data_IF_907106827254
#
_entry.id   IF_907106827254
#
_cell.length_a   1.000
_cell.length_b   1.000
_cell.length_c   1.000
_cell.angle_alpha   90.00
_cell.angle_beta   90.00
_cell.angle_gamma   90.00
#
_symmetry.space_group_name_H-M   'P 1'
#
loop_
_entity.id
_entity.type
_entity.pdbx_description
1 polymer ?
#
# COMPACT_ATOMS: atom_id res chain seq x y z
N UNK A 1 14.20 -58.23 -2.57
CA UNK A 1 12.76 -57.89 -2.56
C UNK A 1 13.26 -56.37 -2.16
N UNK A 2 12.86 -55.77 -3.44
CA UNK A 2 13.82 -53.60 -3.28
C UNK A 2 12.47 -53.14 -2.25
N UNK A 3 12.85 -51.67 -1.74
CA UNK A 3 12.87 -51.06 -0.82
C UNK A 3 11.14 -49.84 -1.41
N UNK A 4 10.91 -50.27 -2.78
CA UNK A 4 9.91 -49.10 -3.19
C UNK A 4 8.69 -49.48 -3.00
N UNK A 5 8.52 -49.84 -2.17
CA UNK A 5 6.61 -50.27 -1.74
C UNK A 5 6.08 -49.68 -0.97
N UNK A 6 7.28 -48.70 -0.18
CA UNK A 6 6.77 -48.18 1.34
C UNK A 6 6.55 -47.20 1.10
N UNK A 7 6.89 -45.82 -0.47
CA UNK A 7 6.90 -45.04 -0.26
C UNK A 7 5.20 -44.06 -0.89
N UNK A 8 4.74 -45.25 -1.38
CA UNK A 8 3.54 -45.04 -1.93
C UNK A 8 2.35 -44.95 -0.77
N UNK A 9 2.30 -45.63 0.02
CA UNK A 9 1.36 -45.37 1.04
C UNK A 9 1.05 -44.54 2.31
N UNK A 10 2.22 -43.17 2.25
CA UNK A 10 1.87 -41.87 2.87
C UNK A 10 1.20 -41.03 2.15
N UNK A 11 0.82 -41.00 0.81
CA UNK A 11 0.01 -39.96 0.20
C UNK A 11 -1.28 -39.58 -0.27
N UNK A 12 -2.28 -40.61 1.10
CA UNK A 12 -3.57 -40.83 0.86
C UNK A 12 -4.36 -40.56 2.04
N UNK A 13 -3.09 -40.14 3.25
CA UNK A 13 -4.09 -39.48 4.50
C UNK A 13 -4.26 -37.75 5.20
N UNK A 14 -4.35 -37.19 3.53
CA UNK A 14 -4.30 -35.59 3.95
C UNK A 14 -5.56 -34.95 3.59
N UNK A 15 -7.04 -35.82 2.79
CA UNK A 15 -7.56 -35.18 2.64
C UNK A 15 -8.86 -35.74 4.08
N UNK A 16 -9.64 -34.58 3.77
CA UNK A 16 -10.79 -34.48 4.50
C UNK A 16 -10.37 -34.30 6.06
N UNK A 17 -10.46 -32.85 6.11
CA UNK A 17 -10.79 -32.36 7.77
C UNK A 17 -10.85 -30.81 7.52
N UNK A 18 -11.63 -29.71 6.97
CA UNK A 18 -11.82 -28.33 7.40
C UNK A 18 -12.83 -27.66 6.32
N UNK A 19 -14.08 -28.10 6.91
CA UNK A 19 -15.30 -28.21 6.20
C UNK A 19 -16.86 -27.88 7.10
N UNK A 20 -16.27 -27.21 8.40
CA UNK A 20 -17.46 -26.39 8.95
C UNK A 20 -17.43 -25.34 9.08
N UNK A 21 -18.24 -24.58 8.56
CA UNK A 21 -18.67 -23.41 8.52
C UNK A 21 -19.92 -23.45 10.00
N UNK A 22 -19.44 -22.91 10.59
CA UNK A 22 -20.38 -22.26 11.96
C UNK A 22 -21.44 -21.05 11.75
N UNK A 23 -22.07 -21.08 11.34
CA UNK A 23 -23.34 -19.92 11.10
C UNK A 23 -23.75 -19.48 12.57
N UNK A 24 -23.30 -19.18 13.41
CA UNK A 24 -24.56 -18.77 14.78
C UNK A 24 -25.37 -17.50 14.11
N UNK A 25 -26.38 -17.64 15.04
CA UNK A 25 -27.32 -16.54 14.46
C UNK A 25 -27.21 -16.31 15.65
N UNK A 26 -27.15 -14.75 15.37
CA UNK A 26 -26.84 -13.57 15.95
C UNK A 26 -28.59 -13.30 16.61
N UNK A 27 -29.15 -13.77 17.83
CA UNK A 27 -30.68 -13.08 17.91
C UNK A 27 -30.05 -11.85 18.29
N UNK A 28 -30.95 -11.14 17.38
CA UNK A 28 -31.48 -9.43 17.72
C UNK A 28 -32.86 -9.54 19.10
N UNK A 29 -32.86 -9.15 19.60
CA UNK A 29 -33.05 -9.00 20.44
C UNK A 29 -34.44 -7.35 19.64
N UNK A 30 -35.90 -7.79 19.33
CA UNK A 30 -36.80 -6.78 19.30
C UNK A 30 -37.14 -6.59 20.77
N UNK A 31 -37.07 -5.26 20.67
CA UNK A 31 -37.55 -4.47 21.80
C UNK A 31 -37.81 -3.15 21.25
N UNK A 32 -39.28 -2.62 20.85
CA UNK A 32 -39.70 -1.77 20.77
C UNK A 32 -39.73 -0.36 20.93
N UNK A 33 -39.37 0.58 20.78
CA UNK A 33 -39.08 2.04 21.04
C UNK A 33 -40.00 3.14 19.98
N UNK A 34 -41.35 2.60 20.00
CA UNK A 34 -41.76 4.19 19.33
C UNK A 34 -41.51 5.66 19.41
N UNK A 35 -40.54 5.85 18.65
CA UNK A 35 -40.26 7.73 17.99
C UNK A 35 -39.65 7.93 17.24
N UNK A 36 -39.86 8.71 16.44
CA UNK A 36 -39.17 9.09 14.94
C UNK A 36 -39.02 8.18 14.30
N UNK A 37 -40.18 8.50 13.59
CA UNK A 37 -40.45 7.40 11.66
C UNK A 37 -40.52 8.85 10.83
N UNK A 38 -39.55 9.72 11.25
CA UNK A 38 -39.50 10.82 9.99
C UNK A 38 -37.74 11.42 9.75
N UNK A 39 -36.71 10.55 10.31
CA UNK A 39 -35.73 10.87 10.52
C UNK A 39 -34.74 9.62 9.38
N UNK A 40 -34.79 8.72 9.66
CA UNK A 40 -34.48 7.65 9.41
C UNK A 40 -34.70 6.95 6.97
N UNK A 41 -35.53 7.72 6.53
CA UNK A 41 -35.61 7.22 5.63
C UNK A 41 -34.58 8.05 4.45
N UNK A 42 -33.50 8.76 5.29
CA UNK A 42 -32.49 9.44 4.91
C UNK A 42 -31.02 8.90 4.91
N UNK A 43 -30.95 8.13 5.84
CA UNK A 43 -29.58 7.22 5.87
C UNK A 43 -29.64 5.70 5.05
N UNK A 44 -30.66 5.00 4.49
CA UNK A 44 -30.28 3.66 3.60
C UNK A 44 -30.54 4.35 2.17
N UNK A 45 -30.87 4.89 1.83
CA UNK A 45 -30.53 5.35 0.24
C UNK A 45 -29.54 5.82 -0.47
N UNK A 46 -28.93 5.93 0.56
CA UNK A 46 -27.12 6.64 0.33
C UNK A 46 -26.00 6.07 0.33
N UNK A 47 -26.52 4.23 0.95
CA UNK A 47 -25.61 3.08 0.56
C UNK A 47 -25.40 2.12 -0.44
N UNK A 48 -26.68 2.33 -1.27
CA UNK A 48 -26.78 2.08 -2.67
C UNK A 48 -26.19 3.28 -4.14
N UNK A 49 -26.04 4.68 -3.38
CA UNK A 49 -25.14 5.11 -4.69
C UNK A 49 -23.75 4.91 -4.96
N UNK A 50 -23.75 4.74 -3.66
CA UNK A 50 -21.97 3.99 -4.25
C UNK A 50 -21.08 2.68 -4.24
N UNK A 51 -22.35 2.19 -5.32
CA UNK A 51 -22.20 0.87 -6.12
C UNK A 51 -21.95 1.56 -7.37
N UNK A 52 -20.98 2.87 -7.58
CA UNK A 52 -20.74 3.10 -8.96
C UNK A 52 -20.29 1.24 -9.53
N UNK A 53 -21.08 0.62 -11.15
CA UNK A 53 -20.83 0.04 -11.28
C UNK A 53 -19.44 -0.16 -11.92
N UNK A 54 -18.68 -1.11 -11.24
CA UNK A 54 -17.70 -1.36 -11.48
C UNK A 54 -17.98 -2.81 -12.22
N UNK A 55 -17.98 -3.14 -13.81
CA UNK A 55 -19.02 -3.98 -14.22
C UNK A 55 -18.27 -5.30 -13.74
N UNK A 56 -17.92 -6.49 -13.17
CA UNK A 56 -17.79 -7.58 -12.60
C UNK A 56 -16.99 -7.97 -13.49
N UNK A 57 -15.62 -7.57 -14.07
CA UNK A 57 -14.59 -8.51 -15.33
C UNK A 57 -13.87 -7.11 -15.86
N UNK A 58 -14.06 -5.89 -15.67
CA UNK A 58 -13.60 -4.70 -15.84
C UNK A 58 -12.19 -4.53 -14.71
N UNK A 59 -10.60 -4.67 -16.09
CA UNK A 59 -10.00 -4.35 -15.53
C UNK A 59 -9.62 -2.64 -14.97
N UNK A 60 -9.24 -2.17 -13.96
CA UNK A 60 -9.03 -1.02 -13.29
C UNK A 60 -7.43 -0.45 -13.79
N UNK A 61 -7.26 0.34 -14.07
CA UNK A 61 -5.77 0.93 -14.96
C UNK A 61 -6.01 2.12 -14.48
N UNK A 62 -4.92 2.74 -13.63
CA UNK A 62 -4.24 3.67 -12.65
C UNK A 62 -3.33 4.41 -13.27
N UNK A 63 -3.15 5.60 -13.37
CA UNK A 63 -1.36 6.20 -13.51
C UNK A 63 -0.84 5.92 -12.68
N UNK A 64 0.73 6.09 -12.93
CA UNK A 64 1.41 5.68 -11.91
C UNK A 64 2.33 7.09 -11.59
N UNK A 65 2.58 8.09 -11.04
CA UNK A 65 3.00 8.87 -10.87
C UNK A 65 4.43 8.84 -9.84
N UNK A 66 5.31 10.27 -9.97
CA UNK A 66 6.28 10.23 -8.68
C UNK A 66 5.95 11.84 -8.17
N UNK A 67 5.67 11.65 -6.76
CA UNK A 67 5.42 12.88 -5.99
C UNK A 67 6.86 13.42 -5.47
N UNK A 68 7.33 14.69 -5.59
CA UNK A 68 8.50 15.16 -4.84
C UNK A 68 8.34 16.69 -4.30
N UNK A 69 8.35 16.23 -3.05
CA UNK A 69 7.86 17.69 -2.24
C UNK A 69 9.43 18.58 -2.00
N UNK A 70 9.40 19.55 -2.17
CA UNK A 70 10.57 20.66 -1.70
C UNK A 70 11.64 20.34 -2.27
N UNK A 71 11.56 19.60 -3.38
CA UNK A 71 12.69 18.88 -4.12
C UNK A 71 14.02 20.51 -4.48
N UNK A 72 15.14 19.74 -4.12
CA UNK A 72 16.15 20.29 -4.17
C UNK A 72 16.71 21.62 -2.41
N UNK A 73 15.65 20.87 -1.82
CA UNK A 73 16.24 21.40 -0.43
C UNK A 73 16.28 20.47 0.40
N UNK A 74 17.23 20.85 2.03
CA UNK A 74 17.14 19.78 3.06
C UNK A 74 15.97 18.88 3.60
N UNK A 75 14.10 19.45 3.01
CA UNK A 75 13.12 18.68 3.19
C UNK A 75 12.74 17.97 2.17
N UNK A 76 13.08 17.93 1.03
CA UNK A 76 13.24 16.87 0.23
C UNK A 76 12.76 15.48 -0.05
N UNK A 77 11.48 15.48 -0.35
CA UNK A 77 10.97 13.83 0.13
C UNK A 77 9.97 12.98 -1.03
N UNK A 78 10.31 11.85 -1.26
CA UNK A 78 9.45 11.35 -2.21
C UNK A 78 8.90 10.23 -2.47
N UNK A 79 7.74 10.18 -2.47
CA UNK A 79 6.60 9.03 -2.56
C UNK A 79 5.88 8.77 -4.04
N UNK A 80 5.62 7.52 -4.10
CA UNK A 80 4.83 6.88 -4.92
C UNK A 80 3.18 7.42 -5.13
N UNK A 81 2.63 8.16 -6.44
CA UNK A 81 1.07 8.08 -6.24
C UNK A 81 1.09 7.38 -7.10
N UNK A 82 -0.41 6.46 -6.87
CA UNK A 82 -1.19 5.54 -7.67
C UNK A 82 -2.30 6.45 -7.67
N UNK A 83 -2.67 6.45 -8.95
CA UNK A 83 -3.77 7.47 -9.50
C UNK A 83 -3.86 8.71 -9.03
N UNK A 84 -4.76 9.20 -8.51
CA UNK A 84 -4.96 10.61 -7.70
C UNK A 84 -4.77 11.26 -6.83
N UNK A 85 -5.29 9.99 -5.60
CA UNK A 85 -5.34 9.92 -4.11
C UNK A 85 -4.61 9.31 -3.40
N UNK A 86 -3.83 8.39 -3.60
CA UNK A 86 -2.84 7.10 -3.22
C UNK A 86 -1.62 7.73 -3.19
N UNK A 87 -1.33 8.40 -2.04
CA UNK A 87 0.41 8.26 -2.23
C UNK A 87 1.30 6.97 -0.93
N UNK A 88 2.59 6.89 -1.55
CA UNK A 88 2.87 5.83 -0.43
C UNK A 88 4.50 6.49 -0.45
N UNK A 89 5.09 6.01 0.68
CA UNK A 89 6.59 6.29 1.27
C UNK A 89 6.74 5.91 2.48
N UNK A 90 8.05 6.05 2.67
CA UNK A 90 8.40 5.21 3.74
C UNK A 90 8.95 6.67 4.81
N UNK A 91 8.25 6.30 6.35
CA UNK A 91 8.85 7.82 7.46
C UNK A 91 9.57 7.24 8.54
N UNK A 92 10.17 7.98 9.33
CA UNK A 92 11.33 7.34 10.31
C UNK A 92 10.15 7.45 11.06
N UNK A 93 9.80 6.07 12.10
CA UNK A 93 8.43 5.97 13.22
C UNK A 93 8.92 6.95 13.98
N UNK A 94 7.89 7.95 14.61
CA UNK A 94 7.80 8.78 15.83
C UNK A 94 8.38 7.57 16.93
N UNK A 95 9.15 8.62 17.86
CA UNK A 95 9.27 8.80 19.13
C UNK A 95 8.34 7.51 20.27
N UNK A 96 8.81 6.16 20.58
CA UNK A 96 7.78 5.98 21.19
C UNK A 96 7.64 6.51 22.94
N UNK A 97 8.74 7.56 23.16
CA UNK A 97 8.51 8.39 24.42
C UNK A 97 9.23 9.67 23.68
N UNK A 98 8.21 10.68 23.61
CA UNK A 98 9.38 11.79 23.59
C UNK A 98 10.01 12.81 24.18
N UNK A 99 10.59 11.73 25.30
CA UNK A 99 11.65 12.46 26.33
C UNK A 99 12.33 10.95 26.16
N UNK A 100 12.45 10.12 25.71
CA UNK A 100 13.73 8.92 25.21
C UNK A 100 14.55 9.35 24.23
N UNK A 101 15.78 9.28 24.11
CA UNK A 101 16.83 9.43 23.87
C UNK A 101 16.53 8.78 22.62
N UNK A 102 16.66 8.78 21.00
CA UNK A 102 16.63 8.15 20.34
C UNK A 102 17.38 6.52 20.46
N UNK A 103 16.90 5.04 20.68
CA UNK A 103 17.61 3.97 21.10
C UNK A 103 18.36 3.99 20.04
N UNK A 104 19.30 3.07 20.62
CA UNK A 104 20.44 2.63 19.63
C UNK A 104 20.22 2.26 18.66
N UNK A 105 18.83 1.20 18.41
CA UNK A 105 18.91 0.41 17.46
C UNK A 105 18.20 1.09 16.70
N UNK A 106 18.54 1.80 15.65
CA UNK A 106 17.78 2.18 14.27
C UNK A 106 16.49 2.29 14.23
N UNK A 107 16.27 3.04 13.89
CA UNK A 107 14.44 3.14 13.90
C UNK A 107 13.90 2.55 12.23
N UNK A 108 13.90 1.09 11.99
CA UNK A 108 12.98 1.12 10.87
C UNK A 108 12.01 1.82 10.20
N UNK A 109 12.32 2.06 9.31
CA UNK A 109 11.53 2.82 8.26
C UNK A 109 10.23 2.17 8.12
N UNK A 110 9.58 3.00 8.48
CA UNK A 110 7.47 2.56 8.18
C UNK A 110 6.85 2.82 6.65
N UNK A 111 6.73 1.78 5.67
CA UNK A 111 6.19 2.05 4.85
C UNK A 111 4.37 2.41 5.19
N UNK A 112 4.13 3.60 4.78
CA UNK A 112 2.37 4.30 5.19
C UNK A 112 2.17 4.70 3.79
N UNK A 113 0.84 4.29 3.61
CA UNK A 113 -0.33 5.15 2.55
C UNK A 113 -1.12 6.57 2.91
N UNK A 114 -0.94 6.93 2.54
CA UNK A 114 -1.80 9.17 3.00
C UNK A 114 -2.56 9.37 1.64
N UNK A 115 -3.71 9.83 2.46
CA UNK A 115 -4.32 10.69 0.93
C UNK A 115 -3.85 11.62 0.50
N UNK A 116 -3.24 11.39 -0.65
CA UNK A 116 -2.40 12.54 -1.83
C UNK A 116 -3.29 13.86 -2.25
N UNK A 117 -3.28 14.49 -2.21
CA UNK A 117 -3.73 16.59 -2.40
C UNK A 117 -2.53 16.62 -2.93
N UNK A 118 -2.74 16.76 -4.24
CA UNK A 118 -1.60 17.91 -4.90
C UNK A 118 -2.34 19.67 -4.17
N UNK A 119 -1.27 20.22 -3.57
CA UNK A 119 -1.86 21.54 -2.63
C UNK A 119 -1.01 22.83 -2.65
N UNK A 120 0.10 22.39 -3.15
CA UNK A 120 1.17 23.14 -3.31
C UNK A 120 1.80 23.58 -4.47
N UNK A 121 2.45 25.05 -4.58
CA UNK A 121 3.47 25.23 -5.66
C UNK A 121 4.81 24.21 -5.77
N UNK A 122 5.05 24.43 -4.37
CA UNK A 122 6.78 23.37 -4.10
C UNK A 122 6.82 21.91 -4.42
N UNK A 123 5.50 21.43 -4.74
CA UNK A 123 5.39 20.24 -5.17
C UNK A 123 5.81 19.39 -6.46
N UNK A 124 6.49 18.50 -6.83
CA UNK A 124 6.26 18.58 -8.40
C UNK A 124 5.62 17.02 -8.60
N UNK A 125 5.07 17.03 -9.04
CA UNK A 125 4.11 15.41 -9.45
C UNK A 125 4.51 15.00 -11.08
N UNK A 126 6.34 14.35 -11.32
CA UNK A 126 6.49 13.65 -12.19
C UNK A 126 5.12 12.60 -12.66
N UNK A 127 5.07 12.67 -14.11
CA UNK A 127 4.66 11.01 -15.11
C UNK A 127 5.66 10.24 -15.08
N UNK A 128 5.41 9.36 -14.55
CA UNK A 128 6.21 8.47 -14.97
C UNK A 128 5.98 7.59 -16.56
N UNK A 129 5.71 7.75 -16.58
CA UNK A 129 4.67 7.54 -18.29
C UNK A 129 4.33 5.66 -17.91
N UNK A 130 3.88 5.78 -17.11
CA UNK A 130 3.05 3.99 -16.91
C UNK A 130 1.87 3.64 -15.97
N UNK A 131 0.78 3.15 -16.39
CA UNK A 131 -0.02 2.64 -15.85
C UNK A 131 0.20 1.63 -14.89
N UNK A 132 -0.35 1.29 -13.51
CA UNK A 132 -0.55 0.32 -12.87
C UNK A 132 -2.12 -0.63 -13.55
N UNK A 133 -1.96 -1.88 -13.58
CA UNK A 133 -3.57 -2.52 -14.06
C UNK A 133 -3.30 -3.52 -12.86
N UNK A 134 -5.02 -3.55 -12.46
CA UNK A 134 -5.24 -4.38 -11.40
C UNK A 134 -6.87 -4.96 -11.90
N UNK A 135 -6.99 -6.31 -11.39
CA UNK A 135 -8.21 -7.32 -12.05
C UNK A 135 -9.07 -6.11 -11.07
N UNK A 136 -9.65 -5.79 -10.82
CA UNK A 136 -11.14 -5.55 -9.59
C UNK A 136 -10.07 -4.71 -8.56
N UNK A 137 -11.07 -3.68 -7.86
CA UNK A 137 -10.78 -2.89 -6.60
C UNK A 137 -10.22 -3.70 -5.59
N UNK A 138 -10.86 -5.10 -5.04
CA UNK A 138 -10.26 -5.85 -4.47
C UNK A 138 -8.77 -6.00 -4.23
N UNK A 139 -8.41 -6.54 -5.78
CA UNK A 139 -7.01 -6.68 -5.77
C UNK A 139 -6.20 -5.52 -5.20
N UNK A 140 -6.46 -4.29 -6.14
CA UNK A 140 -6.13 -3.00 -5.89
C UNK A 140 -6.00 -2.43 -4.17
N UNK A 141 -6.97 -2.89 -3.92
CA UNK A 141 -6.94 -2.51 -2.24
C UNK A 141 -5.70 -3.97 -1.43
N UNK A 142 -5.62 -4.82 -1.92
CA UNK A 142 -4.77 -5.76 -1.23
C UNK A 142 -3.13 -5.45 -1.79
N UNK A 143 -3.01 -4.83 -2.98
CA UNK A 143 -1.66 -4.06 -3.76
C UNK A 143 -1.48 -3.18 -2.58
N UNK A 144 -2.29 -2.18 -2.69
CA UNK A 144 -2.02 -1.08 -1.55
C UNK A 144 -1.72 -1.12 -0.08
N UNK A 145 -2.49 -2.45 0.19
CA UNK A 145 -2.01 -3.14 1.84
C UNK A 145 -0.62 -3.22 1.55
N UNK A 146 -0.43 -3.99 0.23
CA UNK A 146 1.48 -5.12 0.68
C UNK A 146 2.18 -3.84 0.24
N UNK A 147 2.27 -3.08 -0.11
CA UNK A 147 2.87 -1.63 -0.59
C UNK A 147 3.43 -0.98 0.94
N UNK A 148 2.36 -1.07 2.10
CA UNK A 148 2.62 -0.36 3.09
C UNK A 148 3.59 -1.69 4.43
N UNK A 149 3.79 -3.25 4.05
CA UNK A 149 4.50 -4.10 4.32
C UNK A 149 5.76 -4.33 3.98
N UNK A 150 6.41 -3.68 2.83
CA UNK A 150 7.30 -3.58 2.36
C UNK A 150 8.35 -3.86 3.53
N UNK A 151 9.64 -5.03 3.87
CA UNK A 151 10.54 -4.24 4.96
C UNK A 151 11.61 -3.60 4.32
N UNK A 152 11.68 -2.75 4.99
CA UNK A 152 12.45 -1.71 4.80
C UNK A 152 13.67 -2.18 6.07
N UNK A 153 14.77 -2.89 5.44
CA UNK A 153 16.13 -3.49 6.00
C UNK A 153 17.04 -2.58 6.20
N UNK A 154 16.78 -1.45 5.11
CA UNK A 154 18.24 -0.71 5.85
C UNK A 154 17.85 0.54 7.03
N UNK A 155 19.36 0.92 7.23
CA UNK A 155 19.67 1.49 8.13
C UNK A 155 19.18 3.14 7.48
N UNK A 156 18.00 3.84 8.34
CA UNK A 156 17.96 5.14 7.39
C UNK A 156 19.43 5.87 7.34
N UNK A 157 19.36 6.62 5.31
CA UNK A 157 20.38 7.16 5.17
C UNK A 157 19.63 8.67 5.09
N UNK A 158 20.61 9.67 5.68
CA UNK A 158 20.07 10.96 5.80
C UNK A 158 19.22 11.85 5.23
N UNK A 159 18.58 11.27 4.04
CA UNK A 159 17.52 12.04 3.30
C UNK A 159 17.18 10.39 2.14
N UNK A 160 17.84 9.63 1.65
CA UNK A 160 17.47 8.71 0.12
C UNK A 160 16.52 7.35 0.83
N UNK A 161 16.14 7.55 1.78
CA UNK A 161 14.99 6.58 2.28
C UNK A 161 13.98 6.40 1.72
N UNK A 162 13.48 7.61 1.33
CA UNK A 162 12.17 7.66 0.77
C UNK A 162 12.48 7.30 -0.57
N UNK A 163 13.31 7.59 -1.29
CA UNK A 163 13.79 7.33 -2.75
C UNK A 163 13.76 5.22 -2.37
N UNK A 164 14.62 4.74 -1.89
CA UNK A 164 14.69 3.74 -1.75
C UNK A 164 13.19 2.84 -1.35
N UNK A 165 12.61 3.35 -0.51
CA UNK A 165 11.04 2.57 -0.84
C UNK A 165 10.25 3.20 -1.67
N UNK A 166 10.25 3.71 -2.64
CA UNK A 166 10.00 4.58 -4.33
C UNK A 166 10.77 2.97 -5.14
N UNK A 167 11.64 3.15 -5.54
CA UNK A 167 12.14 1.92 -5.81
C UNK A 167 11.68 0.66 -5.30
N UNK A 168 11.77 0.45 -3.96
CA UNK A 168 11.17 -1.10 -4.06
C UNK A 168 9.98 -1.19 -4.22
N UNK A 169 8.80 -0.10 -3.93
CA UNK A 169 7.06 -0.37 -4.21
C UNK A 169 7.09 0.04 -5.82
N UNK A 170 7.66 0.17 -6.41
CA UNK A 170 8.40 -0.23 -8.20
C UNK A 170 8.12 -1.46 -8.18
N UNK A 171 9.27 -1.86 -7.77
CA UNK A 171 9.38 -3.37 -7.87
C UNK A 171 8.46 -4.80 -7.35
N UNK A 172 7.86 -4.26 -6.35
CA UNK A 172 7.04 -5.05 -5.87
C UNK A 172 5.61 -4.73 -6.90
N UNK A 173 5.60 -3.83 -7.75
CA UNK A 173 4.45 -3.56 -8.55
C UNK A 173 4.48 -4.32 -9.74
N UNK A 174 5.98 -4.37 -10.27
CA UNK A 174 6.83 -4.96 -11.61
C UNK A 174 6.23 -6.77 -11.16
N UNK A 175 7.06 -7.15 -9.61
CA UNK A 175 6.82 -8.58 -9.51
C UNK A 175 5.40 -9.26 -9.62
N UNK A 176 4.54 -7.99 -8.98
CA UNK A 176 3.06 -8.10 -9.11
C UNK A 176 2.59 -8.91 -10.69
N UNK A 177 2.98 -8.05 -11.63
CA UNK A 177 2.41 -8.22 -12.66
C UNK A 177 1.47 -6.79 -13.18
N UNK A 178 1.34 -5.90 -12.26
CA UNK A 178 0.60 -4.77 -11.91
C UNK A 178 2.01 -3.14 -12.90
N UNK A 179 2.22 -3.48 -12.97
CA UNK A 179 3.79 -2.86 -14.25
C UNK A 179 4.03 -3.96 -14.71
N UNK A 180 4.85 -3.27 -16.49
CA UNK A 180 5.26 -3.78 -17.42
C UNK A 180 6.82 -4.33 -16.55
N UNK A 181 7.07 -3.11 -16.39
CA UNK A 181 8.54 -2.95 -15.85
C UNK A 181 9.03 -1.56 -15.30
N UNK A 182 10.38 -1.64 -14.35
CA UNK A 182 9.86 0.29 -13.33
C UNK A 182 10.46 1.01 -14.93
N UNK A 183 9.70 2.02 -14.36
CA UNK A 183 9.67 3.24 -15.65
C UNK A 183 11.07 3.98 -15.48
N UNK A 184 11.53 4.09 -16.76
CA UNK A 184 12.92 4.45 -17.26
C UNK A 184 13.03 6.01 -16.76
N UNK A 185 11.99 7.03 -16.65
CA UNK A 185 11.93 8.07 -15.82
C UNK A 185 12.40 7.60 -14.53
N UNK A 186 11.60 7.30 -13.80
CA UNK A 186 12.09 7.00 -12.12
C UNK A 186 13.38 6.57 -12.31
N UNK A 187 13.92 5.66 -13.03
CA UNK A 187 15.01 5.09 -13.18
C UNK A 187 16.62 6.28 -13.38
N UNK A 188 16.33 7.31 -14.19
CA UNK A 188 16.87 8.32 -14.21
C UNK A 188 17.10 9.34 -13.46
N UNK A 189 15.80 9.72 -13.03
CA UNK A 189 15.69 10.47 -11.80
C UNK A 189 15.88 10.05 -10.68
N UNK A 190 16.19 9.03 -10.01
CA UNK A 190 16.85 8.06 -9.17
C UNK A 190 18.05 8.18 -9.77
N UNK A 191 19.22 7.85 -10.20
CA UNK A 191 20.23 8.03 -10.80
C UNK A 191 21.06 9.29 -10.07
N UNK A 192 20.12 10.57 -11.15
CA UNK A 192 20.83 11.91 -10.94
C UNK A 192 20.64 12.45 -9.68
N UNK A 193 19.72 12.02 -8.77
CA UNK A 193 19.30 13.05 -7.25
C UNK A 193 20.19 12.00 -6.40
N UNK A 194 19.54 10.75 -6.29
CA UNK A 194 19.78 9.98 -4.97
C UNK A 194 21.02 9.96 -4.51
N UNK A 195 22.26 10.65 -5.14
CA UNK A 195 23.48 11.01 -4.41
C UNK A 195 23.38 11.97 -3.58
N UNK A 196 22.72 13.11 -4.68
CA UNK A 196 22.27 14.54 -3.62
C UNK A 196 21.55 14.28 -2.05
N UNK A 197 20.74 13.41 -2.62
CA UNK A 197 19.07 13.61 -1.44
C UNK A 197 19.48 12.89 -0.19
N UNK A 198 20.66 11.64 -0.71
CA UNK A 198 21.61 10.96 0.69
C UNK A 198 21.97 11.66 1.68
N UNK A 199 22.88 13.12 0.79
CA UNK A 199 23.34 14.13 1.49
C UNK A 199 22.80 14.82 2.15
N UNK A 200 21.23 15.02 2.04
CA UNK A 200 21.10 16.15 2.79
C UNK A 200 20.51 15.30 4.38
N UNK A 201 20.09 16.18 5.10
CA UNK A 201 19.60 15.90 6.05
C UNK A 201 18.40 16.52 6.80
N UNK A 202 17.73 15.23 7.39
CA UNK A 202 16.42 15.48 8.09
C UNK A 202 16.57 16.39 9.51
N UNK A 203 16.88 17.14 10.13
CA UNK A 203 16.80 18.36 11.29
C UNK A 203 15.91 18.03 11.63
#
# INVERSE_FOLDING_TARGET
MPPMLQVLLALLWASACFLTTIASPVMIPANIGDNDLAGMARVVENRQAFSRRTNPGQSIKVPVKLWIANKGTSHEHWALVIDSKHGFDAQVPPPLDPFEKPRKSEPLLIPHKFDFRAESSTEQLEDLDCDAVFKNQQEMDKVFLELTQIPMKKVPTKGGSCMDYVHMALGALQKGGHIAKIPPIFAELFNQDYKKVMEMTWE
#
